data_IF_572956456943
#
_entry.id   IF_572956456943
#
_cell.length_a   1.000
_cell.length_b   1.000
_cell.length_c   1.000
_cell.angle_alpha   90.00
_cell.angle_beta   90.00
_cell.angle_gamma   90.00
#
_symmetry.space_group_name_H-M   'P 1'
#
loop_
_entity.id
_entity.type
_entity.pdbx_description
1 polymer ?
#
# COMPACT_ATOMS: atom_id res chain seq x y z
N UNK A 1 -10.78 1.51 4.61
CA UNK A 1 -9.62 0.57 5.40
C UNK A 1 -10.20 -0.87 5.62
N UNK A 2 -9.48 -2.04 5.40
CA UNK A 2 -9.68 -2.86 5.10
C UNK A 2 -10.10 -3.91 6.48
N UNK A 3 -9.24 -3.44 7.45
CA UNK A 3 -9.35 -4.44 8.56
C UNK A 3 -10.54 -3.84 9.74
N UNK A 4 -11.70 -3.29 9.07
CA UNK A 4 -13.21 -2.98 9.63
C UNK A 4 -13.79 -4.59 9.00
N UNK A 5 -13.99 -4.79 8.06
CA UNK A 5 -14.75 -5.93 7.54
C UNK A 5 -13.95 -7.29 8.52
N UNK A 6 -13.00 -7.00 9.55
CA UNK A 6 -12.87 -7.96 10.26
C UNK A 6 -13.09 -7.37 12.23
N UNK A 7 -13.89 -6.25 11.91
CA UNK A 7 -14.58 -5.78 13.66
C UNK A 7 -12.57 -4.93 13.74
N UNK A 8 -11.76 -4.43 13.29
CA UNK A 8 -10.71 -3.99 14.14
C UNK A 8 -10.44 -2.43 13.32
N UNK A 9 -10.32 -1.82 13.86
CA UNK A 9 -10.26 -0.25 13.12
C UNK A 9 -9.49 0.19 12.64
N UNK A 10 -9.51 1.38 11.84
CA UNK A 10 -8.13 1.77 10.80
C UNK A 10 -7.19 2.73 11.86
N UNK A 11 -5.60 2.77 11.48
CA UNK A 11 -4.77 3.18 12.09
C UNK A 11 -5.01 4.60 11.70
N UNK A 12 -4.96 5.90 12.58
CA UNK A 12 -4.77 7.01 12.56
C UNK A 12 -4.48 8.09 12.84
N UNK A 13 -2.89 7.21 13.28
CA UNK A 13 -1.63 8.07 13.80
C UNK A 13 -0.40 7.44 13.01
N UNK A 14 -0.49 5.84 13.70
CA UNK A 14 0.65 5.18 13.33
C UNK A 14 0.40 4.26 12.22
N UNK A 15 1.87 4.27 11.41
CA UNK A 15 1.88 3.57 10.22
C UNK A 15 3.38 2.79 10.50
N UNK A 16 3.47 2.29 11.70
CA UNK A 16 4.23 1.18 12.43
C UNK A 16 3.76 0.12 11.47
N UNK A 17 4.33 -0.73 10.70
CA UNK A 17 3.66 -1.93 10.50
C UNK A 17 4.27 -3.12 11.88
N UNK A 18 3.43 -3.28 12.74
CA UNK A 18 3.51 -4.50 13.94
C UNK A 18 3.75 -5.89 13.22
N UNK A 19 2.47 -5.96 12.49
CA UNK A 19 2.25 -7.69 11.65
C UNK A 19 1.89 -7.34 10.50
N UNK A 20 2.11 -8.34 9.34
CA UNK A 20 2.10 -8.52 7.94
C UNK A 20 1.06 -9.71 7.90
N UNK A 21 -0.15 -9.78 7.45
CA UNK A 21 -0.07 -11.05 7.40
C UNK A 21 -1.13 -11.06 5.92
N UNK A 22 -2.02 -12.36 5.30
CA UNK A 22 -2.75 -12.05 4.29
C UNK A 22 -3.74 -11.14 3.69
N UNK A 23 -4.01 -10.68 4.68
CA UNK A 23 -5.81 -9.39 4.85
C UNK A 23 -4.69 -8.22 4.97
N UNK A 24 -3.55 -7.75 5.30
CA UNK A 24 -3.25 -6.81 4.65
C UNK A 24 -1.80 -6.27 6.25
N UNK A 25 -1.45 -5.44 6.79
CA UNK A 25 -0.38 -4.85 7.42
C UNK A 25 -1.37 -4.04 8.63
N UNK A 26 -0.94 -4.76 9.70
CA UNK A 26 -1.58 -4.38 11.15
C UNK A 26 -0.56 -2.83 11.60
N UNK A 27 -0.96 -2.68 12.41
CA UNK A 27 -0.75 -1.34 13.06
C UNK A 27 -0.82 -1.67 14.76
N UNK A 28 -0.25 -1.24 15.76
CA UNK A 28 -1.16 -1.05 17.33
C UNK A 28 -0.60 0.83 17.31
N UNK A 29 -2.13 1.11 18.09
CA UNK A 29 -1.95 2.07 18.80
C UNK A 29 -2.70 2.08 19.20
N UNK A 30 -3.35 3.72 20.84
CA UNK A 30 -4.30 3.67 21.41
C UNK A 30 -4.70 2.31 21.94
N UNK A 31 -3.46 1.21 22.43
CA UNK A 31 -3.62 0.07 22.93
C UNK A 31 -4.64 -0.71 22.28
N UNK A 32 -4.91 -0.43 20.76
CA UNK A 32 -5.31 -1.52 20.43
C UNK A 32 -5.18 -2.03 18.86
N UNK A 33 -5.18 -3.18 18.28
CA UNK A 33 -4.90 -3.61 17.40
C UNK A 33 -5.64 -2.13 16.01
N UNK A 34 -5.08 -2.32 14.87
CA UNK A 34 -5.67 -1.31 13.88
C UNK A 34 -5.43 -1.63 12.69
N UNK A 35 -5.87 -1.81 11.31
CA UNK A 35 -5.74 -2.13 9.82
C UNK A 35 -4.91 -0.57 9.27
N UNK A 36 -3.59 -1.03 8.94
CA UNK A 36 -2.20 0.27 8.31
C UNK A 36 -3.36 -0.20 6.84
N UNK A 37 -4.39 0.87 6.34
CA UNK A 37 -4.12 1.30 5.32
C UNK A 37 -2.97 1.52 4.36
N UNK A 38 -2.42 1.14 3.53
CA UNK A 38 -1.20 1.99 2.97
C UNK A 38 -2.23 3.61 2.50
N UNK A 39 -1.22 4.05 2.97
CA UNK A 39 -1.52 5.60 2.23
C UNK A 39 -1.63 5.72 0.83
N UNK A 40 -2.16 4.81 0.27
CA UNK A 40 -2.30 5.32 -1.11
C UNK A 40 -3.51 6.83 -0.74
N UNK A 41 -2.79 7.37 -0.98
CA UNK A 41 -3.64 8.88 -1.42
C UNK A 41 -3.93 8.29 -2.47
N UNK A 42 -5.37 8.23 -2.68
CA UNK A 42 -6.02 8.37 -3.80
C UNK A 42 -5.87 9.50 -5.01
N UNK A 43 -5.02 10.28 -5.19
CA UNK A 43 -4.75 11.27 -6.26
C UNK A 43 -3.16 11.23 -6.72
N UNK A 44 -3.46 9.96 -7.41
CA UNK A 44 -3.12 10.27 -8.83
C UNK A 44 -4.07 9.27 -10.18
N UNK A 45 -4.67 10.29 -10.87
CA UNK A 45 -5.72 9.80 -12.20
C UNK A 45 -4.88 9.02 -13.31
N UNK A 46 -3.18 9.53 -12.94
CA UNK A 46 -2.31 8.68 -14.29
C UNK A 46 -1.81 7.81 -13.69
N UNK A 47 -1.95 6.77 -12.81
CA UNK A 47 -1.37 5.73 -12.56
C UNK A 47 -1.64 4.42 -13.12
N UNK A 48 -1.52 3.89 -14.20
CA UNK A 48 -1.65 2.47 -14.72
C UNK A 48 -1.60 1.24 -13.70
N UNK A 49 -0.31 1.18 -12.68
CA UNK A 49 -0.12 0.24 -12.01
C UNK A 49 -1.30 -0.46 -10.80
N UNK A 50 -2.36 0.85 -10.61
CA UNK A 50 -3.65 0.76 -9.83
C UNK A 50 -4.22 0.21 -10.04
N UNK A 51 -4.34 0.10 -11.84
CA UNK A 51 -5.46 -0.68 -12.47
C UNK A 51 -5.00 -2.17 -11.93
N UNK A 52 -3.88 -2.69 -11.70
CA UNK A 52 -3.68 -3.84 -11.15
C UNK A 52 -3.20 -3.94 -9.84
N UNK A 53 -4.10 -3.29 -8.80
CA UNK A 53 -3.86 -3.03 -7.74
C UNK A 53 -2.27 -3.12 -7.08
N UNK A 54 -1.59 -2.95 -7.76
CA UNK A 54 -0.29 -2.54 -7.24
C UNK A 54 0.18 -0.14 -6.91
N UNK A 55 0.88 -0.24 -5.96
CA UNK A 55 1.61 0.89 -5.74
C UNK A 55 1.92 1.74 -6.57
N UNK A 56 1.81 3.24 -7.19
CA UNK A 56 2.51 3.76 -7.62
C UNK A 56 3.79 4.36 -7.33
N UNK A 57 4.87 4.32 -7.73
CA UNK A 57 6.36 4.71 -7.44
C UNK A 57 6.47 6.13 -7.29
N UNK A 58 7.22 6.55 -6.15
CA UNK A 58 7.41 7.64 -5.84
C UNK A 58 9.12 8.23 -6.49
N UNK A 59 9.54 7.22 -6.84
CA UNK A 59 10.70 7.53 -7.74
C UNK A 59 10.69 6.89 -9.35
N UNK A 60 11.36 7.43 -9.83
CA UNK A 60 11.33 7.21 -11.67
C UNK A 60 12.47 5.96 -11.92
N UNK A 61 12.69 5.18 -11.25
CA UNK A 61 13.77 4.20 -11.38
C UNK A 61 13.20 3.05 -12.27
N UNK A 62 13.34 2.92 -13.55
CA UNK A 62 12.36 2.04 -14.05
C UNK A 62 13.61 0.31 -13.95
N UNK A 63 12.69 -0.45 -13.32
CA UNK A 63 13.54 -1.85 -12.60
C UNK A 63 13.10 -2.84 -13.98
N UNK A 64 11.84 -2.92 -14.42
CA UNK A 64 11.62 -3.57 -15.73
C UNK A 64 10.48 -2.95 -16.24
N UNK A 65 9.88 -3.42 -17.92
CA UNK A 65 9.30 -2.66 -18.74
C UNK A 65 8.13 -4.09 -19.23
N UNK A 66 6.85 -3.72 -19.48
CA UNK A 66 6.26 -5.09 -19.85
C UNK A 66 4.97 -4.14 -20.58
N UNK A 67 3.63 -5.25 -21.25
CA UNK A 67 2.98 -4.21 -21.55
C UNK A 67 1.99 -3.68 -21.25
N UNK A 68 2.22 -3.30 -20.26
CA UNK A 68 1.13 -2.38 -19.44
C UNK A 68 2.04 -1.06 -18.55
N UNK A 69 3.43 -1.35 -18.73
CA UNK A 69 4.13 -0.03 -18.42
C UNK A 69 5.30 -0.68 -17.74
N UNK A 70 5.80 0.81 -17.50
CA UNK A 70 7.67 0.30 -16.55
C UNK A 70 7.36 0.41 -14.76
N UNK A 71 7.97 -0.91 -14.54
CA UNK A 71 7.49 -1.16 -13.44
C UNK A 71 8.94 -0.87 -12.45
N UNK A 72 8.91 -0.21 -11.11
CA UNK A 72 10.28 0.25 -10.21
C UNK A 72 9.60 -0.95 -9.29
N UNK A 73 10.49 -0.88 -8.09
CA UNK A 73 11.03 -1.22 -6.90
C UNK A 73 11.20 -0.90 -6.29
N UNK A 74 10.33 -0.16 -5.26
CA UNK A 74 10.32 0.27 -4.29
C UNK A 74 9.98 -0.46 -2.55
N UNK A 75 10.83 0.51 -1.42
CA UNK A 75 10.16 0.24 -0.43
C UNK A 75 9.89 -1.68 -0.24
N UNK A 76 10.73 -2.37 -0.77
CA UNK A 76 10.50 -3.96 -1.34
C UNK A 76 9.04 -4.49 -1.73
N UNK A 77 8.71 -3.45 -2.44
CA UNK A 77 7.13 -3.96 -3.62
C UNK A 77 7.49 -3.39 -4.69
N UNK A 78 6.75 -4.10 -5.51
CA UNK A 78 6.65 -3.81 -7.04
C UNK A 78 5.71 -2.49 -6.75
N UNK A 79 5.98 -1.63 -8.08
CA UNK A 79 5.27 -0.07 -7.59
C UNK A 79 5.10 0.24 -9.19
N UNK A 80 4.18 0.87 -10.12
CA UNK A 80 3.59 1.18 -11.79
C UNK A 80 4.82 3.01 -11.61
N UNK A 81 5.44 3.08 -12.72
CA UNK A 81 5.82 4.35 -13.34
C UNK A 81 5.27 4.98 -13.95
#
# INVERSE_FOLDING_TARGET
>A
CWSLAYGYPCCKETTKVWATDESGTWGYENNQWCGIEDLYQENNEDCWASILNYPCCEGNKVYMTDEYGSWGYEFGRWCGI
#
